data_IF_167673094915
#
_entry.id   IF_167673094915
#
_cell.length_a   1.000
_cell.length_b   1.000
_cell.length_c   1.000
_cell.angle_alpha   90.00
_cell.angle_beta   90.00
_cell.angle_gamma   90.00
#
_symmetry.space_group_name_H-M   'P 1'
#
loop_
_entity.id
_entity.type
_entity.pdbx_description
1 polymer ?
#
# COMPACT_ATOMS: atom_id res chain seq x y z
N UNK A 1 -27.18 -1.24 -6.96
CA UNK A 1 -26.85 -0.20 -6.69
C UNK A 1 -26.63 -0.19 -5.02
N UNK A 2 -27.58 -0.47 -4.17
CA UNK A 2 -27.43 -0.52 -2.73
C UNK A 2 -26.65 -1.73 -2.50
N UNK A 3 -26.77 -2.72 -3.05
CA UNK A 3 -26.00 -4.30 -3.15
C UNK A 3 -24.49 -4.08 -3.18
N UNK A 4 -24.15 -3.53 -4.80
CA UNK A 4 -22.89 -3.40 -4.94
C UNK A 4 -22.38 -1.95 -3.91
N UNK A 5 -22.80 -1.48 -3.26
CA UNK A 5 -22.59 -0.47 -2.04
C UNK A 5 -22.04 -0.97 -0.71
N UNK A 6 -22.54 -1.90 -0.52
CA UNK A 6 -22.70 -2.55 0.73
C UNK A 6 -21.15 -3.98 0.14
N UNK A 7 -21.28 -4.62 -0.72
CA UNK A 7 -20.43 -5.54 -1.15
C UNK A 7 -19.19 -4.41 -1.16
N UNK A 8 -18.62 -3.50 -1.90
CA UNK A 8 -17.83 -2.41 -1.73
C UNK A 8 -17.44 -2.27 -0.47
N UNK A 9 -17.99 -1.85 0.39
CA UNK A 9 -18.17 -1.31 1.68
C UNK A 9 -16.87 -3.06 2.26
N UNK A 10 -17.75 -4.04 2.05
CA UNK A 10 -17.22 -5.12 2.47
C UNK A 10 -15.93 -5.34 1.97
N UNK A 11 -15.59 -5.13 0.53
CA UNK A 11 -14.14 -5.30 -0.40
C UNK A 11 -13.15 -4.23 0.77
N UNK A 12 -13.83 -3.11 1.18
CA UNK A 12 -12.87 -2.42 1.73
C UNK A 12 -12.39 -2.59 3.21
N UNK A 13 -13.29 -3.13 3.64
CA UNK A 13 -13.51 -3.81 4.77
C UNK A 13 -12.18 -4.73 4.87
N UNK A 14 -12.31 -6.23 3.64
CA UNK A 14 -11.31 -7.08 3.74
C UNK A 14 -10.13 -6.98 3.70
N UNK A 15 -9.99 -5.58 2.76
CA UNK A 15 -8.55 -5.15 2.39
C UNK A 15 -7.82 -4.14 3.68
N UNK A 16 -8.55 -3.78 4.49
CA UNK A 16 -8.07 -3.32 5.95
C UNK A 16 -7.77 -4.20 6.95
N UNK A 17 -8.72 -5.42 6.41
CA UNK A 17 -8.16 -6.58 7.49
C UNK A 17 -7.19 -6.85 7.68
N UNK A 18 -6.34 -7.13 6.43
CA UNK A 18 -4.91 -7.54 6.11
C UNK A 18 -4.16 -8.07 7.53
N UNK A 19 -3.95 -7.06 8.07
CA UNK A 19 -2.86 -8.01 9.25
C UNK A 19 -3.51 -8.90 9.96
N UNK A 20 -4.79 -9.18 10.04
CA UNK A 20 -5.19 -10.55 10.92
C UNK A 20 -4.90 -12.10 10.24
N UNK A 21 -4.55 -11.86 8.88
CA UNK A 21 -4.37 -13.09 7.56
C UNK A 21 -3.03 -13.01 7.57
N UNK A 22 -2.01 -12.08 8.07
CA UNK A 22 -0.24 -11.88 8.05
C UNK A 22 -0.52 -10.94 7.32
N UNK A 23 1.01 -10.74 6.73
CA UNK A 23 1.31 -9.70 5.72
C UNK A 23 0.83 -10.16 4.09
N UNK A 24 -0.34 -10.41 3.82
CA UNK A 24 -1.00 -11.25 2.46
C UNK A 24 -1.32 -10.01 0.98
N UNK A 25 -0.64 -8.68 1.61
CA UNK A 25 -0.74 -7.80 0.35
C UNK A 25 -2.15 -7.69 0.33
N UNK A 26 -3.22 -8.22 0.77
CA UNK A 26 -4.67 -7.63 0.62
C UNK A 26 -5.23 -6.31 0.34
N UNK A 27 -4.40 -6.02 0.63
CA UNK A 27 -4.38 -4.05 0.64
C UNK A 27 -4.67 -3.54 -0.64
N UNK A 28 -3.53 -3.79 -1.22
CA UNK A 28 -2.60 -3.32 -2.26
C UNK A 28 -3.73 -3.19 -3.19
N UNK A 29 -3.29 -1.79 -4.03
CA UNK A 29 -4.55 -1.95 -4.91
C UNK A 29 -4.76 -2.57 -6.16
N UNK A 30 -3.66 -3.57 -6.66
CA UNK A 30 -4.08 -3.80 -7.31
C UNK A 30 -5.17 -5.13 -7.76
N UNK A 31 -5.02 -6.09 -5.91
CA UNK A 31 -6.21 -6.90 -5.14
C UNK A 31 -7.42 -5.73 -5.29
N UNK A 32 -7.27 -4.66 -4.71
CA UNK A 32 -8.92 -4.26 -4.34
C UNK A 32 -8.95 -3.50 -5.64
N UNK A 33 -8.47 -3.32 -6.68
CA UNK A 33 -9.26 -2.94 -7.77
C UNK A 33 -9.43 -3.91 -8.80
N UNK A 34 -9.35 -5.52 -8.43
CA UNK A 34 -9.89 -6.49 -9.23
C UNK A 34 -11.22 -7.31 -8.16
N UNK A 35 -10.76 -6.80 -7.14
CA UNK A 35 -12.47 -6.80 -6.56
C UNK A 35 -13.21 -6.46 -6.33
N UNK A 36 -12.56 -4.88 -6.42
CA UNK A 36 -13.86 -4.06 -6.76
C UNK A 36 -14.49 -4.15 -8.62
N UNK A 37 -13.71 -4.58 -9.52
CA UNK A 37 -14.32 -5.24 -10.99
C UNK A 37 -15.22 -6.33 -10.55
N UNK A 38 -15.11 -7.43 -10.18
CA UNK A 38 -15.68 -8.46 -9.52
C UNK A 38 -17.35 -8.10 -9.52
N UNK A 39 -17.11 -7.18 -7.92
CA UNK A 39 -18.31 -6.73 -7.40
C UNK A 39 -19.15 -5.96 -8.77
N UNK A 40 -18.60 -5.20 -9.70
CA UNK A 40 -18.94 -4.25 -10.17
C UNK A 40 -19.66 -5.51 -11.41
N UNK A 41 -19.09 -6.26 -11.74
CA UNK A 41 -19.11 -7.18 -13.34
C UNK A 41 -18.39 -6.78 -14.67
N UNK A 42 -16.69 -6.17 -13.47
CA UNK A 42 -16.29 -5.78 -15.00
C UNK A 42 -14.90 -5.94 -14.82
N UNK A 43 -14.16 -6.88 -14.43
CA UNK A 43 -12.97 -7.91 -13.45
C UNK A 43 -11.66 -7.05 -14.58
N UNK A 44 -12.06 -6.77 -15.99
CA UNK A 44 -11.11 -6.42 -17.13
C UNK A 44 -10.03 -5.38 -16.44
N UNK A 45 -11.55 -4.14 -16.41
CA UNK A 45 -11.04 -3.04 -16.28
C UNK A 45 -10.99 -2.77 -14.99
N UNK A 46 -11.25 -3.52 -13.74
CA UNK A 46 -10.84 -3.63 -12.62
C UNK A 46 -9.33 -3.96 -12.18
N UNK A 47 -8.83 -4.88 -12.78
CA UNK A 47 -7.22 -5.26 -13.21
C UNK A 47 -6.83 -4.51 -13.13
N UNK A 48 -7.03 -3.94 -14.76
CA UNK A 48 -6.28 -2.72 -15.27
C UNK A 48 -5.97 -0.99 -14.39
N UNK A 49 -7.13 -1.21 -14.22
CA UNK A 49 -7.21 0.24 -13.23
C UNK A 49 -6.43 -0.11 -11.75
N UNK A 50 -6.75 -1.30 -10.76
CA UNK A 50 -5.76 -1.66 -9.87
C UNK A 50 -4.21 -1.82 -10.21
N UNK A 51 -3.65 -1.80 -11.21
CA UNK A 51 -2.58 -2.27 -11.50
C UNK A 51 -2.02 -1.00 -11.65
N UNK A 52 -2.97 0.38 -12.44
CA UNK A 52 -2.34 2.36 -12.12
C UNK A 52 -2.38 2.18 -11.01
N UNK A 53 -3.54 2.30 -10.48
CA UNK A 53 -3.28 2.66 -8.91
C UNK A 53 -2.19 2.24 -8.20
N UNK A 54 -2.04 0.94 -8.08
CA UNK A 54 -0.71 0.13 -7.54
C UNK A 54 0.70 0.70 -7.68
N UNK A 55 0.89 1.74 -8.83
CA UNK A 55 2.38 2.47 -9.23
C UNK A 55 2.11 3.96 -9.22
N UNK A 56 0.82 4.04 -8.91
CA UNK A 56 0.38 5.46 -7.56
C UNK A 56 0.83 5.29 -6.28
N UNK A 57 0.61 4.06 -5.66
CA UNK A 57 0.65 4.28 -4.61
C UNK A 57 1.85 3.33 -4.06
N UNK A 58 2.58 2.64 -4.81
CA UNK A 58 3.96 1.81 -4.85
C UNK A 58 4.57 2.35 -3.99
N UNK A 59 4.94 4.14 -3.45
CA UNK A 59 5.49 4.57 -2.48
C UNK A 59 5.03 4.80 -1.05
N UNK A 60 3.74 4.42 -1.08
CA UNK A 60 2.78 4.87 0.29
C UNK A 60 2.93 3.75 1.33
N UNK A 61 3.70 3.96 1.63
CA UNK A 61 4.45 3.00 2.72
C UNK A 61 4.40 3.79 4.00
N UNK A 62 4.11 3.31 5.30
CA UNK A 62 3.89 3.99 6.37
C UNK A 62 5.00 3.58 6.91
N UNK A 63 5.96 4.81 7.86
CA UNK A 63 7.31 4.94 7.82
C UNK A 63 7.20 5.65 9.10
N UNK A 64 7.27 5.03 10.44
CA UNK A 64 7.00 5.62 11.56
C UNK A 64 5.75 5.97 11.70
N UNK A 65 5.37 7.34 12.09
CA UNK A 65 4.38 8.04 12.53
C UNK A 65 3.86 8.61 10.99
N UNK A 66 4.59 8.55 10.11
CA UNK A 66 4.39 8.90 8.91
C UNK A 66 3.26 7.91 8.50
N UNK A 67 1.78 8.35 8.56
CA UNK A 67 0.54 7.69 7.80
C UNK A 67 0.53 8.01 6.22
N UNK A 68 0.74 7.64 5.07
CA UNK A 68 0.48 7.81 3.70
C UNK A 68 -1.25 7.98 3.69
N UNK A 69 -1.72 8.47 2.46
CA UNK A 69 -3.10 8.49 2.05
C UNK A 69 -3.85 7.08 2.07
N UNK A 70 -5.04 6.61 2.35
CA UNK A 70 -5.81 5.73 2.65
C UNK A 70 -6.01 5.07 1.18
N UNK A 71 -5.01 3.94 0.90
CA UNK A 71 -5.08 3.68 -0.54
C UNK A 71 -6.29 2.51 -0.86
N UNK A 72 -6.92 1.93 0.18
CA UNK A 72 -7.84 0.92 -0.11
C UNK A 72 -8.91 1.77 -0.36
N UNK A 73 -9.50 2.64 0.35
CA UNK A 73 -10.85 3.32 -0.04
C UNK A 73 -10.32 4.64 -1.24
N UNK A 74 -9.57 5.07 -1.61
CA UNK A 74 -8.74 5.76 -2.97
C UNK A 74 -9.42 4.82 -3.75
N UNK A 75 -8.50 3.34 -3.75
CA UNK A 75 -8.70 2.38 -4.90
C UNK A 75 -10.15 1.99 -5.57
N UNK A 76 -10.65 1.47 -4.12
CA UNK A 76 -12.36 0.98 -4.29
C UNK A 76 -13.05 2.05 -4.63
N UNK A 77 -13.14 3.05 -4.33
CA UNK A 77 -14.06 3.89 -5.09
C UNK A 77 -13.33 4.62 -6.30
N UNK A 78 -12.10 5.28 -6.53
CA UNK A 78 -11.83 5.35 -7.54
C UNK A 78 -11.86 4.28 -9.27
N UNK A 79 -11.55 3.06 -8.65
CA UNK A 79 -11.89 2.16 -9.50
C UNK A 79 -13.24 2.02 -9.73
N UNK A 80 -14.31 1.64 -8.55
CA UNK A 80 -15.81 1.76 -8.82
C UNK A 80 -16.19 2.58 -9.50
N UNK A 81 -16.12 4.68 -8.94
CA UNK A 81 -16.85 5.48 -9.98
C UNK A 81 -15.88 5.14 -11.93
N UNK A 82 -14.60 4.17 -12.25
CA UNK A 82 -14.15 4.79 -12.87
C UNK A 82 -15.11 3.76 -14.14
N UNK A 83 -15.25 2.83 -13.79
CA UNK A 83 -16.28 1.43 -13.95
C UNK A 83 -17.81 1.97 -14.50
N UNK A 84 -18.14 2.22 -13.53
CA UNK A 84 -19.69 2.98 -13.40
C UNK A 84 -20.10 4.03 -14.67
N UNK A 85 -19.05 5.32 -14.63
CA UNK A 85 -19.01 6.03 -15.49
C UNK A 85 -19.00 5.73 -16.85
N UNK A 86 -18.08 4.88 -16.93
CA UNK A 86 -17.21 4.41 -18.45
C UNK A 86 -16.46 5.45 -18.91
N UNK A 87 -15.39 6.07 -17.48
CA UNK A 87 -14.48 7.34 -17.71
C UNK A 87 -13.05 6.54 -18.22
N UNK A 88 -12.35 7.33 -18.45
CA UNK A 88 -10.84 6.85 -18.74
C UNK A 88 -10.20 6.50 -17.43
N UNK A 89 -8.92 5.74 -17.74
CA UNK A 89 -7.99 5.20 -16.24
C UNK A 89 -7.57 6.24 -15.19
N UNK A 90 -7.72 7.35 -16.02
CA UNK A 90 -6.93 9.11 -15.58
C UNK A 90 -8.56 9.05 -14.59
N UNK A 91 -9.57 8.87 -14.71
CA UNK A 91 -10.22 8.96 -13.55
C UNK A 91 -10.36 8.33 -12.41
N UNK A 92 -9.92 7.31 -12.58
CA UNK A 92 -9.72 6.63 -11.09
C UNK A 92 -8.54 6.85 -10.52
N UNK A 93 -7.49 7.98 -11.13
CA UNK A 93 -6.02 8.62 -9.96
C UNK A 93 -7.00 9.86 -9.57
N UNK A 94 -7.74 10.99 -10.50
CA UNK A 94 -8.60 12.28 -9.91
C UNK A 94 -9.47 11.67 -8.96
N UNK A 95 -10.40 10.95 -8.91
CA UNK A 95 -10.95 10.50 -8.03
C UNK A 95 -10.26 10.15 -6.57
N UNK A 96 -9.50 8.89 -7.00
CA UNK A 96 -8.94 8.34 -6.26
C UNK A 96 -7.78 8.90 -4.75
N UNK A 97 -7.31 9.79 -5.52
CA UNK A 97 -6.21 10.70 -4.38
C UNK A 97 -6.53 11.12 -3.47
N UNK A 98 -7.62 11.94 -4.12
CA UNK A 98 -8.36 13.03 -3.10
C UNK A 98 -9.13 12.26 -2.38
N UNK A 99 -10.17 11.09 -2.55
CA UNK A 99 -10.59 10.13 -1.78
C UNK A 99 -9.92 9.72 -0.39
N UNK A 100 -8.68 8.69 -1.02
CA UNK A 100 -7.65 8.84 -0.28
C UNK A 100 -7.70 9.41 0.83
N UNK A 101 -6.72 10.66 0.26
CA UNK A 101 -7.04 12.20 1.59
C UNK A 101 -7.80 12.06 2.34
N UNK A 102 -8.95 12.16 2.03
CA UNK A 102 -10.36 12.11 2.58
C UNK A 102 -10.74 11.43 4.13
N UNK A 103 -10.26 10.43 3.50
CA UNK A 103 -11.01 8.73 4.09
C UNK A 103 -9.61 8.59 5.59
N UNK A 104 -8.12 9.49 5.28
CA UNK A 104 -7.14 8.95 5.82
C UNK A 104 -7.36 10.16 7.23
N UNK A 105 -8.10 11.38 6.78
CA UNK A 105 -8.70 12.30 8.12
C UNK A 105 -9.80 11.70 8.27
N UNK A 106 -10.71 10.80 8.39
CA UNK A 106 -12.00 10.17 8.89
C UNK A 106 -10.99 8.66 10.03
N UNK A 107 -10.11 8.30 9.35
CA UNK A 107 -9.40 6.61 10.06
C UNK A 107 -8.81 7.59 11.07
N UNK A 108 -8.05 8.57 11.08
CA UNK A 108 -7.35 9.35 11.92
C UNK A 108 -8.27 9.91 13.34
N UNK A 109 -9.84 10.96 12.71
CA UNK A 109 -10.73 10.62 14.02
C UNK A 109 -10.84 9.21 14.38
N UNK A 110 -11.36 8.50 14.05
CA UNK A 110 -11.85 6.70 14.82
C UNK A 110 -10.18 6.63 15.25
N UNK A 111 -9.05 6.30 15.36
CA UNK A 111 -7.77 6.17 15.96
C UNK A 111 -8.02 7.04 16.91
N UNK A 112 -8.00 8.29 17.32
CA UNK A 112 -8.19 9.39 18.21
C UNK A 112 -9.13 9.30 18.73
N UNK A 113 -10.55 9.26 18.92
CA UNK A 113 -11.52 9.52 19.56
C UNK A 113 -12.46 7.62 19.79
N UNK A 114 -12.11 7.02 18.86
CA UNK A 114 -12.66 5.46 18.75
C UNK A 114 -12.19 4.82 19.35
N UNK A 115 -11.04 4.30 19.27
CA UNK A 115 -9.64 3.75 19.61
C UNK A 115 -9.28 3.24 21.04
N UNK A 116 -8.80 5.20 22.16
CA UNK A 116 -8.95 5.00 23.00
C UNK A 116 -9.70 3.99 24.18
N UNK A 117 -10.71 3.94 23.80
CA UNK A 117 -11.45 3.70 25.10
C UNK A 117 -11.55 1.85 24.98
N UNK A 118 -11.32 1.07 23.88
CA UNK A 118 -11.13 -0.27 23.97
C UNK A 118 -9.25 -0.35 24.28
N UNK A 119 -8.24 0.41 24.11
CA UNK A 119 -7.04 0.22 24.51
C UNK A 119 -7.24 0.60 26.41
N UNK A 120 -7.52 1.39 26.92
CA UNK A 120 -8.14 1.18 28.36
C UNK A 120 -8.42 0.40 28.70
N UNK A 121 -9.36 -0.32 28.32
CA UNK A 121 -10.16 -1.25 28.54
C UNK A 121 -9.17 -2.45 28.55
N UNK A 122 -8.08 -2.94 27.47
CA UNK A 122 -7.47 -4.03 27.65
C UNK A 122 -6.24 -3.70 28.60
N UNK A 123 -5.48 -2.60 28.63
CA UNK A 123 -5.06 -1.83 29.77
C UNK A 123 -5.15 -3.03 31.53
N UNK A 124 -6.66 -2.42 31.70
CA UNK A 124 -7.34 -3.05 32.44
C UNK A 124 -7.11 -4.26 32.70
N UNK A 125 -7.37 -5.19 31.40
CA UNK A 125 -7.56 -6.78 31.11
C UNK A 125 -5.81 -7.38 31.36
N UNK A 126 -5.38 -6.52 30.89
CA UNK A 126 -3.36 -6.99 30.70
C UNK A 126 -3.25 -6.81 32.91
N UNK A 127 -3.91 -6.04 33.54
CA UNK A 127 -3.48 -5.40 34.95
C UNK A 127 -3.62 -6.65 35.45
N UNK A 128 -5.17 -7.23 35.18
CA UNK A 128 -6.09 -8.35 35.79
C UNK A 128 -5.23 -9.68 35.83
N UNK A 129 -4.54 -9.81 34.10
CA UNK A 129 -3.92 -11.18 33.43
C UNK A 129 -4.79 -12.00 32.78
N UNK A 130 -5.93 -11.48 32.28
CA UNK A 130 -6.58 -11.80 31.37
C UNK A 130 -6.27 -11.62 30.15
N UNK A 131 -5.71 -12.40 29.35
CA UNK A 131 -5.44 -12.37 28.25
C UNK A 131 -6.18 -12.77 26.97
N UNK A 132 -7.52 -13.64 27.39
CA UNK A 132 -8.86 -13.29 26.41
C UNK A 132 -9.12 -12.40 26.12
N UNK A 133 -9.51 -11.15 27.24
CA UNK A 133 -9.40 -9.64 27.40
C UNK A 133 -8.79 -9.05 26.76
N UNK A 134 -7.57 -8.96 26.56
CA UNK A 134 -6.52 -8.27 25.77
C UNK A 134 -7.08 -8.42 24.17
N UNK A 135 -6.99 -9.77 24.02
CA UNK A 135 -7.53 -9.90 22.64
C UNK A 135 -8.60 -10.02 22.33
N UNK A 136 -9.44 -9.98 23.07
CA UNK A 136 -10.91 -9.42 22.53
C UNK A 136 -11.30 -7.69 22.09
N UNK A 137 -9.89 -6.83 23.26
CA UNK A 137 -10.47 -5.37 22.83
C UNK A 137 -9.66 -5.23 21.65
N UNK A 138 -8.34 -5.98 21.39
CA UNK A 138 -7.76 -6.05 20.30
C UNK A 138 -8.62 -5.70 18.99
N UNK A 139 -8.99 -7.03 18.88
CA UNK A 139 -10.44 -7.44 17.82
C UNK A 139 -11.45 -6.21 17.47
N UNK A 140 -11.84 -5.90 18.44
CA UNK A 140 -13.28 -5.17 18.51
C UNK A 140 -12.58 -3.66 18.12
N UNK A 141 -11.51 -3.58 19.18
CA UNK A 141 -11.06 -1.87 18.61
C UNK A 141 -10.84 -1.30 17.00
N UNK A 142 -9.74 -2.61 16.44
CA UNK A 142 -9.45 -2.55 15.43
C UNK A 142 -10.67 -2.65 14.45
N UNK A 143 -11.38 -3.60 14.95
CA UNK A 143 -12.99 -3.41 13.74
C UNK A 143 -13.76 -2.46 13.78
N UNK A 144 -14.39 -1.74 15.20
CA UNK A 144 -15.03 -0.51 15.19
C UNK A 144 -14.33 0.64 14.91
N UNK A 145 -13.12 0.83 15.68
CA UNK A 145 -12.05 1.98 15.47
C UNK A 145 -11.38 2.45 14.01
N UNK A 146 -11.23 1.29 13.24
CA UNK A 146 -10.80 1.45 11.98
C UNK A 146 -12.07 1.11 10.41
N UNK A 147 -11.63 -0.31 10.93
CA UNK A 147 -12.32 -1.35 9.50
C UNK A 147 -13.56 -0.94 9.58
N UNK A 148 -14.40 -1.19 10.67
CA UNK A 148 -16.19 -0.50 9.93
C UNK A 148 -15.94 0.89 9.96
N UNK A 149 -15.28 1.75 9.80
CA UNK A 149 -15.33 3.26 9.56
C UNK A 149 -15.20 3.58 7.78
N UNK A 150 -13.70 2.52 7.52
CA UNK A 150 -13.71 2.48 6.23
C UNK A 150 -14.59 2.53 5.51
N UNK A 151 -15.16 0.86 6.29
CA UNK A 151 -16.44 0.39 5.28
C UNK A 151 -17.93 0.74 5.02
N UNK A 152 -17.94 1.56 5.66
CA UNK A 152 -19.33 2.21 5.76
C UNK A 152 -18.52 3.59 4.94
N UNK A 153 -17.86 4.44 4.98
CA UNK A 153 -17.37 5.76 4.38
C UNK A 153 -17.46 4.98 2.40
N UNK A 154 -17.02 4.07 2.39
CA UNK A 154 -17.03 3.42 1.05
C UNK A 154 -18.11 3.08 0.54
N UNK A 155 -19.22 2.17 1.39
CA UNK A 155 -20.61 1.96 0.93
C UNK A 155 -21.44 3.37 0.59
N UNK A 156 -21.16 4.50 1.79
CA UNK A 156 -22.29 5.65 1.58
C UNK A 156 -21.35 6.31 0.35
N UNK A 157 -20.18 6.77 0.32
CA UNK A 157 -19.17 7.92 -0.54
C UNK A 157 -19.72 6.85 -2.21
N UNK A 158 -19.97 5.69 -2.42
CA UNK A 158 -20.33 4.79 -3.82
C UNK A 158 -22.11 4.72 -3.62
N UNK A 159 -22.75 4.76 -2.68
CA UNK A 159 -24.12 5.06 -3.03
C UNK A 159 -24.30 6.62 -3.24
N UNK A 160 -24.12 7.54 -2.41
CA UNK A 160 -24.16 8.65 -2.44
C UNK A 160 -23.31 9.84 -3.36
N UNK A 161 -21.92 9.09 -4.26
CA UNK A 161 -21.27 10.17 -4.81
C UNK A 161 -21.15 9.88 -6.02
N UNK A 162 -22.04 8.76 -6.97
CA UNK A 162 -22.11 9.36 -8.31
C UNK A 162 -22.30 10.34 -9.03
N UNK A 163 -23.57 11.32 -8.33
CA UNK A 163 -23.64 12.55 -9.10
C UNK A 163 -22.87 13.50 -8.71
N UNK A 164 -22.05 13.70 -7.55
CA UNK A 164 -20.65 14.20 -7.32
C UNK A 164 -19.48 14.18 -8.26
N UNK A 165 -19.73 12.98 -8.46
CA UNK A 165 -18.29 12.09 -9.41
C UNK A 165 -18.81 12.83 -10.84
N UNK A 166 -20.06 12.69 -11.12
CA UNK A 166 -20.50 13.03 -12.58
C UNK A 166 -20.67 14.70 -12.78
N UNK A 167 -20.97 15.08 -11.29
CA UNK A 167 -20.87 16.69 -11.70
C UNK A 167 -19.04 17.23 -12.08
N UNK A 168 -17.95 16.42 -11.10
CA UNK A 168 -16.71 17.05 -11.14
C UNK A 168 -16.00 16.41 -12.15
N UNK A 169 -16.17 15.21 -12.79
CA UNK A 169 -15.81 15.09 -14.30
C UNK A 169 -16.44 16.23 -15.57
N UNK A 170 -17.49 16.62 -15.47
CA UNK A 170 -18.09 17.50 -16.56
C UNK A 170 -17.54 18.92 -16.10
N UNK A 171 -16.85 18.85 -14.92
CA UNK A 171 -15.53 20.39 -14.87
C UNK A 171 -14.92 20.44 -15.44
N UNK A 172 -13.87 19.19 -15.27
CA UNK A 172 -12.54 18.98 -15.74
C UNK A 172 -12.45 19.26 -16.93
N UNK A 173 -11.91 20.41 -17.61
CA UNK A 173 -11.27 20.24 -19.08
C UNK A 173 -10.65 19.58 -19.68
N UNK A 174 -10.81 18.72 -21.07
CA UNK A 174 -9.83 17.61 -21.54
C UNK A 174 -8.43 18.33 -21.39
N UNK A 175 -7.93 19.14 -21.32
CA UNK A 175 -6.53 19.41 -21.29
C UNK A 175 -6.03 18.55 -19.90
N UNK A 176 -7.08 18.92 -18.86
CA UNK A 176 -6.38 18.50 -17.54
C UNK A 176 -6.34 16.92 -17.57
N UNK A 177 -7.49 16.28 -18.14
CA UNK A 177 -8.08 15.04 -18.27
C UNK A 177 -6.49 14.24 -19.42
N UNK A 178 -6.19 14.95 -19.88
CA UNK A 178 -4.95 14.93 -21.30
C UNK A 178 -3.52 14.85 -20.39
N UNK A 179 -3.59 15.57 -19.64
CA UNK A 179 -2.21 16.42 -18.55
C UNK A 179 -2.58 14.67 -17.28
N UNK A 180 -3.24 14.52 -17.07
CA UNK A 180 -3.45 13.13 -15.89
C UNK A 180 -3.07 11.98 -16.75
N UNK A 181 -3.44 11.92 -18.12
CA UNK A 181 -3.31 10.89 -18.88
C UNK A 181 -1.87 10.41 -19.40
N UNK A 182 -1.14 12.07 -19.25
CA UNK A 182 0.27 11.82 -19.66
C UNK A 182 1.16 11.47 -17.84
N UNK A 183 0.21 11.77 -17.26
CA UNK A 183 1.17 11.59 -15.77
C UNK A 183 0.96 10.59 -15.46
N UNK A 184 0.27 10.07 -16.03
CA UNK A 184 0.17 7.95 -15.52
C UNK A 184 1.09 7.61 -15.91
N UNK A 185 1.62 7.80 -17.50
CA UNK A 185 3.18 7.26 -17.70
C UNK A 185 3.88 7.39 -16.95
N UNK A 186 4.27 8.45 -16.11
CA UNK A 186 5.17 8.81 -15.22
C UNK A 186 5.25 7.90 -13.72
N UNK A 187 3.75 7.46 -13.52
CA UNK A 187 3.75 7.10 -12.13
C UNK A 187 4.80 5.76 -12.05
N UNK A 188 5.37 4.84 -12.63
CA UNK A 188 6.17 4.08 -12.40
C UNK A 188 7.00 4.53 -12.32
N UNK A 189 7.90 5.70 -12.68
CA UNK A 189 9.01 6.18 -12.44
C UNK A 189 8.71 6.56 -11.49
N UNK A 190 8.09 7.75 -10.81
CA UNK A 190 8.24 8.12 -9.40
C UNK A 190 8.15 6.81 -8.02
N UNK A 191 7.02 5.85 -8.60
CA UNK A 191 6.97 4.83 -8.08
C UNK A 191 8.27 3.98 -7.61
N UNK A 192 8.91 3.82 -8.35
CA UNK A 192 10.04 3.42 -7.89
C UNK A 192 10.99 4.13 -7.71
N UNK A 193 11.15 5.49 -7.90
CA UNK A 193 11.73 6.60 -7.33
C UNK A 193 12.10 6.58 -5.57
N UNK A 194 10.88 6.40 -5.33
CA UNK A 194 10.10 6.39 -3.80
C UNK A 194 10.69 4.45 -3.49
N UNK A 195 10.68 3.63 -4.09
CA UNK A 195 11.28 2.56 -3.40
C UNK A 195 12.58 2.75 -3.34
N UNK A 196 13.62 3.50 -4.30
CA UNK A 196 15.07 3.50 -4.40
C UNK A 196 15.21 4.07 -3.41
N UNK A 197 14.54 5.55 -3.47
CA UNK A 197 14.95 6.13 -1.99
C UNK A 197 14.83 5.62 -0.71
N UNK A 198 13.83 4.41 -0.34
CA UNK A 198 14.21 3.84 0.87
C UNK A 198 14.75 2.43 0.75
N UNK A 199 15.52 2.02 -0.31
CA UNK A 199 16.35 1.09 0.00
C UNK A 199 17.90 1.58 -0.05
N UNK A 200 17.96 2.80 -0.70
CA UNK A 200 19.43 3.83 -1.51
C UNK A 200 20.28 3.87 -0.24
N UNK A 201 21.30 3.66 0.21
CA UNK A 201 22.04 3.73 0.96
C UNK A 201 23.97 3.92 0.32
N UNK A 202 24.54 4.34 1.20
CA UNK A 202 25.62 5.16 0.59
C UNK A 202 26.54 3.97 -0.11
N UNK A 203 26.25 2.51 0.75
CA UNK A 203 26.79 1.59 0.50
C UNK A 203 26.53 1.01 -1.06
N UNK A 204 25.20 0.75 -1.28
CA UNK A 204 24.84 -0.04 -1.80
C UNK A 204 24.14 1.13 -3.69
N UNK A 205 24.58 2.15 -3.30
CA UNK A 205 23.97 3.21 -4.57
C UNK A 205 24.84 2.83 -5.13
N UNK A 206 25.93 2.37 -5.52
CA UNK A 206 27.52 1.84 -6.87
C UNK A 206 26.35 0.75 -7.46
N UNK A 207 25.90 -0.11 -7.00
CA UNK A 207 25.06 -1.41 -7.66
C UNK A 207 23.93 -0.45 -8.29
N UNK A 208 23.48 0.52 -7.81
CA UNK A 208 22.57 1.03 -8.57
C UNK A 208 22.75 1.91 -10.07
N UNK A 209 24.03 2.57 -10.24
CA UNK A 209 24.68 3.05 -11.03
C UNK A 209 25.53 1.92 -11.96
N UNK A 210 25.73 1.01 -11.32
CA UNK A 210 26.19 -0.36 -12.19
C UNK A 210 25.00 -1.03 -13.18
N UNK A 211 23.75 -1.13 -11.90
CA UNK A 211 22.37 -1.55 -12.92
C UNK A 211 22.16 -1.08 -13.96
N UNK A 212 21.91 0.59 -13.97
CA UNK A 212 22.03 1.50 -14.97
C UNK A 212 22.37 1.47 -16.03
N UNK A 213 23.72 1.47 -16.12
CA UNK A 213 24.96 0.94 -16.99
C UNK A 213 24.79 -0.16 -17.64
N UNK A 214 24.47 -1.35 -17.10
CA UNK A 214 24.16 -2.31 -17.86
C UNK A 214 23.00 -2.42 -18.71
N UNK A 215 22.08 -1.92 -18.24
CA UNK A 215 20.68 -1.85 -18.83
C UNK A 215 20.56 -0.44 -20.24
N UNK A 216 21.38 0.64 -19.60
CA UNK A 216 20.98 0.96 -20.64
C UNK A 216 22.32 1.16 -22.35
N UNK A 217 23.52 0.89 -21.65
CA UNK A 217 24.46 0.85 -22.57
C UNK A 217 24.18 -0.69 -23.51
N UNK A 218 24.94 -1.85 -22.14
CA UNK A 218 24.40 -3.14 -22.76
C UNK A 218 23.16 -3.91 -23.10
N UNK A 219 22.24 -2.75 -23.10
CA UNK A 219 20.40 -3.36 -23.46
C UNK A 219 20.16 -4.53 -22.97
N UNK A 220 21.21 -5.02 -21.44
CA UNK A 220 20.64 -6.32 -20.40
C UNK A 220 18.61 -6.26 -20.37
N UNK A 221 18.52 -7.58 -20.35
CA UNK A 221 17.34 -7.01 -19.84
C UNK A 221 17.05 -7.05 -18.36
N UNK A 222 15.96 -6.70 -17.56
CA UNK A 222 16.05 -6.02 -16.21
C UNK A 222 16.23 -7.31 -15.80
N UNK A 223 15.41 -8.40 -16.41
CA UNK A 223 15.19 -9.50 -15.82
C UNK A 223 16.75 -10.51 -15.27
N UNK A 224 17.49 -9.92 -16.36
CA UNK A 224 18.89 -10.79 -16.25
C UNK A 224 19.45 -9.86 -15.39
N UNK A 225 19.50 -8.47 -14.93
CA UNK A 225 20.27 -7.68 -14.35
C UNK A 225 19.92 -8.05 -13.00
N UNK A 226 18.11 -8.46 -12.45
CA UNK A 226 17.99 -9.21 -11.13
C UNK A 226 18.75 -9.99 -10.54
N UNK A 227 19.08 -11.06 -11.67
CA UNK A 227 19.68 -12.52 -11.47
C UNK A 227 20.77 -12.05 -10.90
N UNK A 228 21.49 -11.22 -12.04
CA UNK A 228 23.11 -11.34 -11.68
C UNK A 228 23.29 -10.57 -10.40
N UNK A 229 21.99 -9.08 -9.89
CA UNK A 229 22.68 -8.81 -9.03
C UNK A 229 21.99 -9.64 -7.63
N UNK A 230 21.10 -10.80 -7.53
CA UNK A 230 21.00 -11.39 -6.83
C UNK A 230 22.04 -12.26 -5.90
N UNK A 231 22.65 -12.74 -7.51
CA UNK A 231 24.00 -13.46 -7.79
C UNK A 231 24.87 -12.85 -6.48
N UNK A 232 25.20 -11.17 -7.12
CA UNK A 232 26.45 -11.08 -6.56
C UNK A 232 26.10 -10.59 -5.04
N UNK A 233 24.81 -10.61 -4.45
CA UNK A 233 24.44 -10.14 -3.05
C UNK A 233 24.87 -11.74 -2.42
N UNK A 234 24.05 -12.65 -2.45
CA UNK A 234 24.55 -13.77 -2.04
C UNK A 234 26.24 -14.28 -1.97
N UNK A 235 26.98 -13.50 -3.21
CA UNK A 235 28.47 -14.14 -2.72
C UNK A 235 28.97 -12.84 -2.07
N UNK A 236 28.22 -11.75 -2.06
CA UNK A 236 29.04 -10.75 -1.14
C UNK A 236 28.80 -10.59 0.71
N UNK A 237 27.06 -11.21 0.44
CA UNK A 237 27.19 -11.86 1.70
C UNK A 237 27.62 -12.98 2.79
N UNK A 238 27.78 -14.08 1.54
CA UNK A 238 29.13 -15.43 2.58
C UNK A 238 30.10 -14.85 2.66
N UNK A 239 31.09 -13.90 1.30
CA UNK A 239 32.27 -13.25 1.70
C UNK A 239 32.43 -12.77 3.07
N UNK A 240 31.12 -12.02 3.29
CA UNK A 240 30.88 -10.73 4.82
C UNK A 240 31.27 -12.09 5.91
N UNK A 241 30.32 -12.68 6.19
CA UNK A 241 29.89 -13.90 7.43
C UNK A 241 31.23 -14.39 7.52
N UNK A 242 32.11 -15.39 6.65
CA UNK A 242 33.22 -16.06 6.32
C UNK A 242 34.36 -14.67 7.05
N UNK A 243 34.42 -13.97 6.60
CA UNK A 243 35.29 -12.66 7.13
C UNK A 243 35.73 -12.39 8.91
N UNK A 244 33.88 -12.55 8.99
CA UNK A 244 33.65 -12.23 10.23
C UNK A 244 34.01 -13.46 11.30
N UNK A 245 33.49 -14.46 10.49
CA UNK A 245 33.96 -15.80 11.45
C UNK A 245 35.36 -16.11 11.55
N UNK A 246 36.13 -15.58 10.64
CA UNK A 246 37.90 -16.01 10.79
C UNK A 246 37.96 -14.68 11.40
N UNK A 247 37.54 -13.76 11.83
CA UNK A 247 37.75 -12.42 12.59
C UNK A 247 37.29 -12.90 14.32
N UNK A 248 36.93 -13.65 14.08
CA UNK A 248 36.21 -14.18 15.59
C UNK A 248 37.16 -15.42 16.03
N UNK A 249 37.51 -16.27 15.29
CA UNK A 249 38.37 -17.42 15.48
C UNK A 249 39.74 -16.98 15.24
N UNK A 250 40.46 -15.84 14.93
CA UNK A 250 41.55 -15.24 14.93
C UNK A 250 41.86 -14.41 16.34
N UNK A 251 40.59 -14.12 16.97
CA UNK A 251 40.88 -13.16 18.20
C UNK A 251 41.01 -14.12 19.75
N UNK A 252 40.88 -15.35 19.60
CA UNK A 252 40.72 -16.60 21.12
C UNK A 252 42.22 -16.98 20.25
N UNK A 253 43.37 -16.40 20.43
CA UNK A 253 44.72 -16.89 21.09
C UNK A 253 45.56 -16.01 21.62
N UNK A 254 45.88 -16.63 23.08
CA UNK A 254 46.83 -16.40 23.79
C UNK A 254 46.94 -14.99 24.61
N UNK A 255 45.91 -15.40 25.83
CA UNK A 255 46.93 -14.85 26.76
C UNK A 255 46.22 -15.40 28.07
N UNK A 256 46.15 -16.77 28.28
CA UNK A 256 46.18 -16.93 29.85
C UNK A 256 47.70 -17.83 30.01
N UNK A 257 48.74 -16.91 30.71
CA UNK A 257 49.50 -17.16 31.31
C UNK A 257 50.04 -15.94 32.10
N UNK A 258 49.06 -15.91 33.24
CA UNK A 258 49.66 -15.65 34.56
C UNK A 258 49.05 -15.36 35.92
#
# INVERSE_FOLDING_TARGET
MLLQAILLGLVAMLGNAEYLFGTSLLSRPLVMGTLTGIVLGDVQTGVTLGATLELAFMGAFSIGASIPPEMISGTVLGTAFTITTGAGPETALTVGLPVASLVLIAKNVGMVFILPPFVHKADKYAAEGNMAGVARMHLLGGFFGVNLIIGVIVACGYYAGGPAVQALLNVIPKWISNGLQITMGLLPAIGFGLLLMMIMDKDVACFFFLGFALSVYLKIPVTAIAIFGAIIAIVLTQLRSNSVQTAIEGGVDEDDDF
#
